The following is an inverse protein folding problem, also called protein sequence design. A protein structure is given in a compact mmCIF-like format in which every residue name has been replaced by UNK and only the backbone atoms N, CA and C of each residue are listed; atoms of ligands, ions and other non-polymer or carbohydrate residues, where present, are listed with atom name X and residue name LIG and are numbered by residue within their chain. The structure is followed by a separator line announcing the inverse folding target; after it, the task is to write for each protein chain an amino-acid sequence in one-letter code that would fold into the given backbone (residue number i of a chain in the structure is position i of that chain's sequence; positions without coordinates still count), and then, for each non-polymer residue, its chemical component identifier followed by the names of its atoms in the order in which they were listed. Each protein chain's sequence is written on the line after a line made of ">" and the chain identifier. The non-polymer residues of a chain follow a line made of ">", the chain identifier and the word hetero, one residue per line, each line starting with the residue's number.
data_IF_076193555877
#
_entry.id   IF_076193555877
#
_cell.length_a   1.000
_cell.length_b   1.000
_cell.length_c   1.000
_cell.angle_alpha   90.00
_cell.angle_beta   90.00
_cell.angle_gamma   90.00
#
_symmetry.space_group_name_H-M   'P 1'
#
loop_
_entity.id
_entity.type
_entity.pdbx_description
1 polymer ?
#
# COMPACT_ATOMS: atom_id res chain seq x y z
N UNK A 1 -12.93 20.09 -2.64
CA UNK A 1 -13.83 20.79 -2.48
C UNK A 1 -15.07 20.45 -2.30
N UNK A 2 -15.13 18.93 -3.07
CA UNK A 2 -16.52 18.47 -3.56
C UNK A 2 -17.01 17.57 -2.32
N UNK A 3 -15.93 17.20 -1.32
CA UNK A 3 -16.25 16.62 -0.21
C UNK A 3 -16.44 17.14 1.06
N UNK A 4 -16.49 18.94 0.93
CA UNK A 4 -16.39 19.60 1.91
C UNK A 4 -15.57 19.48 3.15
N UNK A 5 -13.89 18.79 2.87
CA UNK A 5 -12.82 18.81 3.68
C UNK A 5 -11.67 18.88 3.07
N UNK A 6 -10.59 19.68 3.71
CA UNK A 6 -9.44 20.21 3.26
C UNK A 6 -8.49 19.42 3.65
N UNK A 7 -7.54 18.72 2.24
CA UNK A 7 -6.70 17.80 2.31
C UNK A 7 -5.12 19.06 2.75
N UNK A 8 -4.45 18.78 3.95
CA UNK A 8 -3.22 19.16 4.39
C UNK A 8 -2.12 19.16 4.04
N UNK A 9 -2.10 17.64 3.86
CA UNK A 9 -0.49 17.49 3.49
C UNK A 9 -0.73 15.60 3.43
N UNK A 10 0.08 15.16 2.63
CA UNK A 10 0.49 13.69 2.00
C UNK A 10 1.79 13.24 2.08
N UNK A 11 1.57 12.10 3.38
CA UNK A 11 2.41 11.75 3.83
C UNK A 11 2.75 10.09 3.22
N UNK A 12 4.06 9.68 2.45
CA UNK A 12 4.29 8.53 1.93
C UNK A 12 4.32 7.25 3.10
N UNK A 13 3.33 6.41 2.39
CA UNK A 13 3.47 5.27 2.95
C UNK A 13 3.98 4.01 2.75
N UNK A 14 4.72 3.83 1.69
CA UNK A 14 5.44 3.36 1.25
C UNK A 14 5.33 2.14 0.30
N UNK A 15 6.01 1.53 -0.36
CA UNK A 15 5.86 0.07 -1.38
C UNK A 15 5.09 -0.59 -0.56
N UNK A 16 4.12 -1.33 -1.26
CA UNK A 16 3.47 -2.37 -0.66
C UNK A 16 3.63 -3.72 -1.48
N UNK A 17 4.20 -4.69 -0.60
CA UNK A 17 4.55 -6.25 -0.50
C UNK A 17 4.07 -6.98 -0.09
N UNK A 18 4.06 -8.24 -0.90
CA UNK A 18 3.35 -9.56 -0.45
C UNK A 18 3.79 -10.35 0.31
N UNK A 19 3.12 -10.72 1.47
CA UNK A 19 3.77 -11.92 2.64
C UNK A 19 3.01 -13.19 2.65
N UNK A 20 3.60 -13.99 2.32
CA UNK A 20 2.96 -15.61 2.68
C UNK A 20 3.63 -16.63 2.60
N UNK A 21 2.70 -18.01 2.63
CA UNK A 21 3.34 -18.85 3.44
C UNK A 21 3.80 -20.19 2.34
N UNK A 22 2.95 -19.44 0.59
CA UNK A 22 3.38 -19.92 -0.10
C UNK A 22 4.82 -19.47 -1.04
N UNK A 23 5.68 -20.36 -1.57
CA UNK A 23 6.58 -19.30 -2.83
C UNK A 23 5.85 -19.05 -3.33
N UNK A 24 6.35 -17.67 -3.65
CA UNK A 24 5.85 -16.49 -4.62
C UNK A 24 7.43 -15.96 -5.77
N UNK A 25 7.51 -16.37 -7.35
CA UNK A 25 8.55 -15.96 -7.67
C UNK A 25 8.12 -15.26 -9.01
N UNK A 26 6.71 -15.35 -9.40
CA UNK A 26 6.03 -15.14 -10.93
C UNK A 26 5.01 -14.74 -10.73
N UNK A 27 4.11 -13.98 -11.49
CA UNK A 27 2.50 -13.98 -11.10
C UNK A 27 1.76 -15.17 -10.90
N UNK A 28 1.99 -15.89 -11.74
CA UNK A 28 1.56 -17.58 -11.60
C UNK A 28 1.03 -18.00 -10.41
N UNK A 29 2.19 -17.66 -10.07
CA UNK A 29 2.23 -18.50 -8.37
C UNK A 29 1.28 -18.18 -7.34
N UNK A 30 0.63 -17.08 -7.50
CA UNK A 30 -0.17 -16.22 -6.75
C UNK A 30 -1.71 -16.85 -7.33
N UNK A 31 -1.99 -17.57 -8.47
CA UNK A 31 -2.78 -18.08 -8.74
C UNK A 31 -3.79 -19.34 -7.54
N UNK A 32 -5.03 -18.81 -7.82
CA UNK A 32 -6.50 -19.12 -6.01
C UNK A 32 -5.14 -18.99 -4.80
N UNK A 33 -4.62 -18.18 -5.02
CA UNK A 33 -3.97 -18.12 -3.56
C UNK A 33 -5.36 -16.92 -2.47
N UNK A 34 -5.09 -17.42 -1.34
CA UNK A 34 -6.39 -16.38 -0.63
C UNK A 34 -5.53 -15.21 0.19
N UNK A 35 -5.36 -14.23 -0.70
CA UNK A 35 -4.68 -13.13 0.08
C UNK A 35 -5.92 -11.92 0.58
N UNK A 36 -5.44 -11.50 1.76
CA UNK A 36 -6.21 -10.66 2.42
C UNK A 36 -5.91 -9.20 1.58
N UNK A 37 -7.00 -8.42 1.26
CA UNK A 37 -6.55 -6.94 0.90
C UNK A 37 -7.28 -5.44 1.58
N UNK A 38 -7.08 -4.56 2.01
CA UNK A 38 -7.89 -3.42 2.15
C UNK A 38 -9.33 -3.61 1.24
N UNK A 39 -10.81 -3.49 1.77
CA UNK A 39 -11.93 -2.92 0.87
C UNK A 39 -11.67 -1.49 0.74
N UNK A 40 -11.03 -1.57 -0.87
CA UNK A 40 -11.26 -1.05 -1.65
C UNK A 40 -10.48 -1.44 -3.38
N UNK A 41 -11.48 -0.75 -4.12
CA UNK A 41 -11.17 -1.06 -5.66
C UNK A 41 -9.63 -1.38 -5.39
N UNK A 42 -9.19 -0.40 -5.47
CA UNK A 42 -7.32 -0.44 -5.59
C UNK A 42 -6.65 -1.78 -5.48
N UNK A 43 -6.94 -1.87 -4.16
CA UNK A 43 -6.22 -3.85 -3.54
C UNK A 43 -6.96 -4.29 -4.21
N UNK A 44 -7.95 -4.47 -4.76
CA UNK A 44 -8.88 -6.02 -5.08
C UNK A 44 -8.19 -5.80 -6.54
N UNK A 45 -7.54 -4.55 -7.19
CA UNK A 45 -7.15 -5.26 -8.75
C UNK A 45 -6.08 -5.90 -8.81
N UNK A 46 -4.61 -5.83 -8.13
CA UNK A 46 -3.45 -6.77 -8.21
C UNK A 46 -4.10 -8.35 -8.01
N UNK A 47 -4.56 -8.90 -6.94
CA UNK A 47 -4.98 -9.94 -6.68
C UNK A 47 -5.64 -10.56 -7.49
N UNK A 48 -6.69 -9.47 -8.30
CA UNK A 48 -7.54 -10.11 -9.57
C UNK A 48 -6.77 -10.40 -10.63
N UNK A 49 -5.42 -9.41 -10.80
CA UNK A 49 -4.24 -9.12 -12.22
C UNK A 49 -3.77 -10.48 -12.12
N UNK A 50 -3.54 -11.07 -11.21
CA UNK A 50 -2.23 -12.24 -10.58
C UNK A 50 -3.48 -13.52 -10.25
N UNK A 51 -4.95 -13.97 -10.77
CA UNK A 51 -5.52 -14.55 -10.48
C UNK A 51 -5.39 -15.16 -8.74
N UNK A 52 -4.75 -14.94 -8.09
CA UNK A 52 -5.23 -14.72 -6.61
C UNK A 52 -6.96 -14.50 -6.14
N UNK A 53 -7.37 -14.59 -4.98
CA UNK A 53 -8.65 -14.63 -4.56
C UNK A 53 -8.15 -13.45 -3.11
N UNK A 54 -9.00 -12.03 -3.70
CA UNK A 54 -8.99 -11.11 -2.60
C UNK A 54 -9.93 -11.17 -1.60
N UNK A 55 -9.70 -11.30 -0.88
CA UNK A 55 -10.40 -11.31 0.37
C UNK A 55 -10.55 -9.80 1.49
N UNK A 56 -11.09 -9.20 1.51
CA UNK A 56 -11.61 -7.90 2.05
C UNK A 56 -11.43 -8.32 3.48
N UNK A 57 -10.75 -8.05 4.15
CA UNK A 57 -11.09 -8.05 5.91
C UNK A 57 -10.20 -7.25 6.55
N UNK A 58 -11.14 -6.79 7.90
CA UNK A 58 -10.95 -5.27 8.23
C UNK A 58 -9.05 -5.43 9.00
N UNK A 59 -9.18 -4.16 9.27
CA UNK A 59 -6.88 -4.12 9.23
C UNK A 59 -6.96 -5.17 10.59
N UNK A 60 -7.56 -5.00 12.03
CA UNK A 60 -7.72 -5.38 13.04
C UNK A 60 -7.37 -6.40 12.89
N UNK A 61 -8.21 -7.12 11.97
CA UNK A 61 -8.51 -8.81 12.09
C UNK A 61 -7.26 -9.84 11.05
N UNK A 62 -6.59 -9.03 10.48
CA UNK A 62 -5.51 -9.52 9.40
C UNK A 62 -4.40 -10.54 10.25
N UNK A 63 -4.04 -10.09 11.42
CA UNK A 63 -2.93 -10.93 12.25
C UNK A 63 -3.43 -12.16 12.52
N UNK A 64 -5.09 -12.89 12.88
CA UNK A 64 -5.20 -13.67 13.50
C UNK A 64 -5.67 -14.20 12.47
N UNK A 65 -6.71 -13.48 11.29
CA UNK A 65 -6.90 -14.43 9.95
C UNK A 65 -5.59 -15.60 9.09
N UNK A 66 -4.35 -14.31 9.15
CA UNK A 66 -3.04 -15.43 8.82
C UNK A 66 -2.79 -16.34 9.52
N UNK A 67 -2.85 -15.98 10.72
CA UNK A 67 -2.44 -17.14 12.07
C UNK A 67 -3.15 -18.38 11.76
N UNK A 68 -4.10 -18.34 11.82
CA UNK A 68 -5.37 -19.37 11.76
C UNK A 68 -5.72 -19.69 10.21
N UNK A 69 -5.00 -19.01 9.71
CA UNK A 69 -5.31 -20.19 7.56
C UNK A 69 -6.39 -19.55 7.27
N UNK A 70 -7.27 -18.62 7.76
CA UNK A 70 -8.35 -17.93 7.32
C UNK A 70 -7.94 -17.37 5.73
N UNK A 71 -6.78 -17.15 5.79
CA UNK A 71 -6.42 -16.12 4.72
C UNK A 71 -4.59 -16.90 4.26
N UNK A 72 -4.27 -16.79 3.24
CA UNK A 72 -2.78 -17.43 2.84
C UNK A 72 -1.89 -16.05 2.87
N UNK A 73 -2.01 -15.51 3.09
CA UNK A 73 -1.33 -14.27 2.48
C UNK A 73 -2.26 -12.65 2.63
N UNK A 74 -1.03 -11.72 2.80
CA UNK A 74 -1.85 -10.33 2.95
C UNK A 74 -0.88 -9.23 1.89
N UNK A 75 -1.04 -8.57 1.64
CA UNK A 75 -0.05 -7.26 1.20
C UNK A 75 0.04 -5.63 2.32
N UNK A 76 1.22 -5.39 2.32
CA UNK A 76 1.35 -3.98 2.83
C UNK A 76 2.55 -3.58 2.65
N UNK A 77 3.08 -2.31 3.23
CA UNK A 77 4.79 -1.83 3.91
C UNK A 77 5.10 -2.68 4.65
N UNK A 78 6.81 -2.48 4.42
CA UNK A 78 7.44 -3.21 5.29
C UNK A 78 7.60 -2.87 6.55
N UNK A 79 7.05 -1.49 7.03
CA UNK A 79 7.02 -0.94 8.00
C UNK A 79 5.70 -1.16 8.78
N UNK A 80 4.93 -1.40 8.01
CA UNK A 80 3.39 -1.88 8.09
C UNK A 80 3.66 -3.56 9.01
N UNK A 81 3.92 -4.48 8.05
CA UNK A 81 4.88 -5.94 8.31
C UNK A 81 5.22 -5.66 9.49
N UNK A 82 6.25 -5.02 9.75
CA UNK A 82 6.68 -5.08 11.22
C UNK A 82 6.18 -4.67 12.38
N UNK A 83 5.13 -3.59 12.01
CA UNK A 83 4.54 -3.31 13.54
C UNK A 83 3.48 -3.76 13.97
N UNK A 84 3.13 -4.58 12.75
CA UNK A 84 1.55 -5.66 12.95
C UNK A 84 2.48 -6.90 12.90
N UNK A 85 3.27 -7.29 12.96
CA UNK A 85 4.11 -8.94 13.55
C UNK A 85 3.62 -9.33 12.30
N UNK A 86 3.04 -9.06 10.98
CA UNK A 86 2.61 -10.36 10.13
C UNK A 86 3.83 -11.39 9.74
N UNK A 87 4.77 -11.00 10.06
CA UNK A 87 6.41 -11.84 9.74
C UNK A 87 6.21 -12.98 10.88
N UNK A 88 5.85 -12.71 11.58
CA UNK A 88 5.48 -13.78 12.67
C UNK A 88 4.76 -14.74 12.37
N UNK A 89 3.72 -14.67 11.57
CA UNK A 89 2.67 -15.53 11.03
C UNK A 89 2.67 -16.06 9.89
N UNK A 90 4.21 -15.31 8.77
CA UNK A 90 3.98 -15.53 7.42
C UNK A 90 5.56 -15.83 7.17
N UNK A 91 5.68 -17.07 5.95
CA UNK A 91 7.28 -17.65 6.25
C UNK A 91 7.91 -16.59 4.68
N UNK A 92 7.23 -15.83 4.18
CA UNK A 92 8.26 -15.06 2.97
C UNK A 92 7.42 -14.00 2.75
N UNK A 93 8.39 -12.95 2.64
CA UNK A 93 7.68 -11.43 1.95
C UNK A 93 8.44 -11.18 0.84
N UNK A 94 7.98 -11.47 -0.17
CA UNK A 94 7.68 -11.24 -1.69
C UNK A 94 7.78 -9.50 -2.02
N UNK A 95 8.87 -8.84 -2.37
CA UNK A 95 9.24 -7.46 -3.02
C UNK A 95 8.74 -7.17 -4.43
N UNK A 96 7.22 -7.39 -4.30
CA UNK A 96 6.51 -7.43 -5.38
C UNK A 96 6.33 -6.22 -5.94
N UNK A 97 6.20 -4.45 -4.51
CA UNK A 97 6.05 -3.25 -5.00
C UNK A 97 5.04 -3.00 -5.73
N UNK A 98 4.20 -3.45 -6.14
CA UNK A 98 2.59 -3.66 -6.78
C UNK A 98 1.60 -2.31 -6.50
N UNK A 99 1.96 -1.88 -5.55
CA UNK A 99 1.38 -0.13 -5.23
C UNK A 99 2.48 0.30 -4.19
N UNK A 100 2.61 1.67 -4.91
CA UNK A 100 2.65 2.88 -3.68
C UNK A 100 1.59 3.91 -3.17
N UNK A 101 1.86 3.43 -1.70
CA UNK A 101 0.48 4.23 -1.35
C UNK A 101 1.09 5.37 -0.25
N UNK A 102 0.29 6.55 -0.32
CA UNK A 102 0.05 7.20 0.41
C UNK A 102 -1.26 7.96 1.35
N UNK A 103 -0.60 8.25 2.69
CA UNK A 103 -1.92 8.95 3.25
C UNK A 103 -2.17 10.05 3.05
N UNK A 104 -3.31 10.99 3.01
CA UNK A 104 -3.96 11.76 3.17
C UNK A 104 -4.13 12.79 4.86
N UNK A 105 -3.45 13.53 5.28
CA UNK A 105 -3.94 14.31 6.32
C UNK A 105 -5.26 15.24 5.98
N UNK A 106 -6.30 14.75 6.25
CA UNK A 106 -7.47 15.25 6.15
C UNK A 106 -8.26 16.30 7.85
N UNK A 107 -8.82 17.10 7.23
CA UNK A 107 -9.05 18.65 8.23
C UNK A 107 -10.78 18.45 7.91
N UNK A 108 -11.71 17.79 8.54
CA UNK A 108 -12.85 18.07 8.05
C UNK A 108 -13.45 19.53 8.47
N UNK A 109 -14.20 19.45 7.04
CA UNK A 109 -15.17 20.97 6.76
C UNK A 109 -15.56 21.80 7.94
N UNK A 110 -16.38 20.96 8.64
CA UNK A 110 -16.66 21.83 9.74
C UNK A 110 -15.69 22.07 10.69
N UNK A 111 -15.11 21.36 11.25
CA UNK A 111 -13.71 22.17 12.05
C UNK A 111 -12.90 23.00 11.75
N UNK A 112 -12.50 22.74 10.49
CA UNK A 112 -11.67 23.96 9.19
C UNK A 112 -12.55 25.08 9.26
N UNK A 113 -13.93 25.04 9.33
CA UNK A 113 -14.45 26.23 9.40
C UNK A 113 -14.64 27.48 10.62
N UNK A 114 -14.55 26.45 11.71
CA UNK A 114 -14.03 27.21 12.87
C UNK A 114 -13.09 27.94 13.75
N UNK A 115 -11.93 27.61 12.67
CA UNK A 115 -10.35 27.83 12.83
C UNK A 115 -10.37 28.88 12.33
N UNK A 116 -9.97 29.89 12.63
CA UNK A 116 -8.94 31.32 12.12
C UNK A 116 -8.01 31.40 11.41
N UNK A 117 -7.56 32.20 10.79
CA UNK A 117 -6.35 32.55 9.90
C UNK A 117 -5.49 32.15 10.29
N UNK A 118 -4.40 32.52 11.28
CA UNK A 118 -3.43 32.21 11.92
C UNK A 118 -3.57 30.35 12.73
N UNK A 119 -4.53 29.63 13.59
CA UNK A 119 -4.87 28.68 13.51
C UNK A 119 -4.76 27.97 12.27
N UNK A 120 -5.27 28.10 11.23
CA UNK A 120 -4.98 27.10 9.88
C UNK A 120 -3.86 27.08 9.20
N UNK A 121 -2.84 28.49 9.53
CA UNK A 121 -1.45 28.67 9.40
C UNK A 121 -0.53 27.30 9.97
N UNK A 122 -1.03 27.44 11.18
CA UNK A 122 -0.33 26.88 12.22
C UNK A 122 -0.40 25.29 12.31
N UNK A 123 -1.98 24.70 12.27
CA UNK A 123 -2.24 23.69 12.02
C UNK A 123 -1.34 23.01 10.77
N UNK A 124 -1.63 24.37 9.87
CA UNK A 124 -0.84 23.86 8.56
C UNK A 124 -0.18 23.23 8.55
N UNK A 125 1.42 24.58 8.81
CA UNK A 125 2.61 24.30 8.97
C UNK A 125 3.19 22.48 9.83
N UNK A 126 2.26 22.73 11.02
CA UNK A 126 2.78 21.15 11.85
C UNK A 126 2.26 20.40 11.63
N UNK A 127 0.99 20.17 10.72
CA UNK A 127 1.02 18.82 9.83
C UNK A 127 1.56 18.62 8.65
N UNK A 128 2.24 19.41 7.81
CA UNK A 128 3.10 19.30 6.99
C UNK A 128 3.95 18.80 7.73
N UNK A 129 5.11 19.78 8.44
CA UNK A 129 6.28 19.06 9.20
C UNK A 129 6.26 17.56 9.12
N UNK A 130 5.03 16.81 10.00
CA UNK A 130 4.91 15.92 10.85
C UNK A 130 4.57 14.76 9.68
N UNK A 131 4.32 15.25 8.54
CA UNK A 131 3.78 14.56 7.60
C UNK A 131 5.40 14.19 6.14
N UNK A 132 6.05 15.51 6.66
CA UNK A 132 7.48 15.36 5.87
C UNK A 132 8.57 14.80 7.15
N UNK A 133 8.45 14.53 7.97
CA UNK A 133 8.97 13.43 8.63
C UNK A 133 8.99 12.34 8.89
N UNK A 134 7.56 11.92 8.84
CA UNK A 134 6.98 10.58 8.39
C UNK A 134 7.50 10.05 7.60
N UNK A 135 7.29 10.66 6.41
CA UNK A 135 7.72 10.22 5.11
C UNK A 135 9.30 9.86 5.10
N UNK A 136 9.71 10.47 6.07
CA UNK A 136 11.65 10.35 5.78
C UNK A 136 12.07 9.09 6.30
N UNK A 137 11.28 9.00 7.48
CA UNK A 137 11.38 7.72 8.26
C UNK A 137 11.03 6.49 7.83
N UNK A 138 9.73 6.77 7.18
CA UNK A 138 9.28 5.20 6.20
C UNK A 138 10.67 5.44 5.06
N UNK A 139 10.65 5.96 4.70
CA UNK A 139 11.65 5.93 3.74
C UNK A 139 13.37 5.13 3.74
N UNK A 140 13.23 5.71 5.15
CA UNK A 140 14.35 5.25 6.00
C UNK A 140 14.28 3.39 5.77
N UNK A 141 12.97 3.56 6.80
CA UNK A 141 12.76 2.21 7.14
C UNK A 141 12.52 1.25 6.43
N UNK A 142 12.41 1.36 5.19
CA UNK A 142 12.05 0.09 3.73
C UNK A 142 13.77 0.03 3.88
N UNK A 143 14.37 0.72 3.47
CA UNK A 143 15.88 0.13 2.92
C UNK A 143 16.28 -0.67 4.23
N UNK A 144 16.23 -0.13 5.66
CA UNK A 144 16.49 -1.09 6.62
C UNK A 144 15.87 -2.34 6.99
N UNK A 145 14.84 -2.40 6.78
CA UNK A 145 14.00 -3.77 7.25
C UNK A 145 13.92 -4.84 6.36
N UNK A 146 14.37 -5.23 4.90
CA UNK A 146 15.12 -5.98 4.05
C UNK A 146 15.92 -6.48 4.82
N UNK A 147 16.52 -6.29 5.71
CA UNK A 147 18.11 -7.00 6.40
C UNK A 147 17.52 -7.23 7.26
N UNK A 148 16.60 -6.19 8.13
CA UNK A 148 15.89 -7.17 9.22
C UNK A 148 14.99 -8.03 9.38
N UNK A 149 14.16 -8.09 8.38
CA UNK A 149 13.46 -9.39 8.25
C UNK A 149 14.38 -10.40 7.96
N UNK A 150 15.28 -10.50 6.91
CA UNK A 150 16.47 -11.60 7.15
C UNK A 150 17.02 -12.16 7.92
N UNK A 151 17.27 -11.35 8.85
CA UNK A 151 17.92 -11.58 10.41
C UNK A 151 16.65 -12.31 11.28
N UNK A 152 15.68 -11.87 10.78
CA UNK A 152 14.20 -12.43 12.02
C UNK A 152 14.25 -14.05 11.52
N UNK A 153 14.95 -14.31 10.00
CA UNK A 153 14.74 -16.01 9.38
C UNK A 153 13.54 -16.00 8.97
N UNK A 154 13.44 -14.66 8.09
CA UNK A 154 12.09 -14.87 7.01
C UNK A 154 12.91 -14.72 5.59
N UNK A 155 12.39 -15.31 4.89
CA UNK A 155 12.59 -15.35 2.91
C UNK A 155 11.95 -14.17 2.34
N UNK A 156 12.96 -13.13 2.79
CA UNK A 156 12.99 -11.93 1.64
C UNK A 156 13.13 -12.17 0.08
N UNK A 157 12.26 -12.59 -0.38
CA UNK A 157 12.60 -12.95 -1.95
C UNK A 157 12.15 -11.46 -2.57
N UNK A 158 13.61 -11.29 -3.24
CA UNK A 158 13.44 -10.33 -4.47
C UNK A 158 12.91 -10.60 -6.00
N UNK A 159 12.15 -10.43 -6.69
CA UNK A 159 10.85 -10.29 -7.72
C UNK A 159 11.45 -9.79 -9.12
N UNK A 160 12.01 -10.25 -10.16
CA UNK A 160 10.98 -9.51 -11.20
C UNK A 160 9.41 -8.91 -11.27
N UNK A 161 9.78 -7.77 -10.83
CA UNK A 161 8.60 -6.73 -11.30
C UNK A 161 7.98 -6.50 -12.37
N UNK A 162 8.33 -6.90 -13.47
CA UNK A 162 7.70 -6.24 -14.65
C UNK A 162 6.50 -7.26 -14.90
N UNK A 163 6.79 -8.53 -14.80
CA UNK A 163 5.75 -9.50 -15.01
C UNK A 163 4.47 -9.29 -13.90
N UNK A 164 4.42 -8.87 -13.22
CA UNK A 164 3.20 -8.37 -12.10
C UNK A 164 2.86 -7.32 -12.67
N UNK A 165 3.69 -6.07 -12.53
CA UNK A 165 2.91 -4.99 -13.81
C UNK A 165 2.22 -5.04 -14.91
N UNK A 166 3.28 -5.97 -15.71
CA UNK A 166 2.30 -6.00 -17.19
C UNK A 166 0.95 -6.80 -16.63
N UNK A 167 0.46 -7.50 -15.82
CA UNK A 167 -0.36 -8.16 -14.99
C UNK A 167 -1.63 -6.97 -14.79
N UNK A 168 -0.81 -6.44 -14.10
CA UNK A 168 -2.51 -5.41 -13.47
C UNK A 168 -2.50 -3.83 -14.87
N UNK A 169 -1.40 -3.62 -15.01
CA UNK A 169 -1.88 -2.40 -16.37
C UNK A 169 -2.65 -2.81 -17.36
N UNK A 170 -3.42 -4.28 -17.50
CA UNK A 170 -4.72 -4.63 -18.43
C UNK A 170 -5.72 -4.25 -17.94
N UNK A 171 -5.59 -3.94 -16.39
CA UNK A 171 -6.66 -3.77 -15.64
C UNK A 171 -6.67 -2.22 -15.69
N UNK A 172 -5.89 -1.77 -15.49
CA UNK A 172 -6.30 0.11 -14.96
C UNK A 172 -7.06 0.64 -15.97
N UNK A 173 -7.00 0.55 -17.35
CA UNK A 173 -8.41 1.10 -18.14
C UNK A 173 -10.00 0.03 -18.17
N UNK A 174 -9.64 -1.14 -17.75
CA UNK A 174 -10.71 -1.69 -17.65
C UNK A 174 -11.99 -0.77 -16.76
N UNK A 175 -13.24 -1.68 -16.67
CA UNK A 175 -14.16 -0.96 -16.11
C UNK A 175 -14.16 -1.13 -14.77
N UNK A 176 -13.32 -1.91 -14.10
CA UNK A 176 -12.58 -1.48 -12.25
C UNK A 176 -12.39 -0.37 -11.95
N UNK A 177 -11.66 -0.10 -12.91
CA UNK A 177 -10.90 1.26 -12.60
C UNK A 177 -11.68 2.33 -12.34
N UNK A 178 -11.39 2.96 -10.88
CA UNK A 178 -11.91 4.37 -10.37
C UNK A 178 -11.73 5.91 -10.83
N UNK A 179 -10.76 5.67 -12.12
CA UNK A 179 -10.15 6.96 -12.32
C UNK A 179 -10.87 6.74 -14.20
N UNK A 180 -10.52 8.06 -14.56
CA UNK A 180 -10.57 7.84 -16.00
C UNK A 180 -8.91 8.04 -16.72
N UNK A 181 -9.07 8.09 -18.13
CA UNK A 181 -8.19 7.82 -19.17
C UNK A 181 -7.51 9.34 -19.04
N UNK A 182 -7.97 10.14 -18.92
CA UNK A 182 -6.61 11.21 -18.35
C UNK A 182 -6.41 11.46 -17.34
N UNK A 183 -7.06 11.07 -16.38
CA UNK A 183 -6.02 11.26 -15.03
C UNK A 183 -5.10 9.91 -15.38
N UNK A 184 -5.23 9.00 -15.56
CA UNK A 184 -4.42 7.98 -15.96
C UNK A 184 -3.35 8.22 -16.95
N UNK A 185 -3.51 9.12 -17.88
CA UNK A 185 -2.63 9.82 -18.76
C UNK A 185 -1.30 10.04 -18.11
N UNK A 186 -1.94 11.14 -17.08
CA UNK A 186 -1.44 12.41 -16.50
C UNK A 186 -0.17 11.96 -15.79
N UNK A 187 -0.38 10.41 -14.82
CA UNK A 187 0.14 10.31 -13.89
C UNK A 187 1.62 9.30 -14.66
N UNK A 188 1.23 8.03 -15.76
CA UNK A 188 2.03 7.78 -16.49
C UNK A 188 3.37 8.95 -17.09
N UNK A 189 2.91 10.00 -17.59
CA UNK A 189 3.78 11.00 -17.77
C UNK A 189 4.72 11.64 -16.68
N UNK A 190 4.26 11.49 -15.67
CA UNK A 190 4.71 11.77 -14.61
C UNK A 190 6.34 10.74 -14.22
N UNK A 191 6.00 10.04 -14.35
CA UNK A 191 7.00 8.74 -14.33
C UNK A 191 7.66 8.73 -15.33
N UNK A 192 7.41 8.97 -16.71
CA UNK A 192 8.30 9.18 -17.93
C UNK A 192 9.18 10.36 -17.29
N UNK A 193 9.03 11.42 -17.06
CA UNK A 193 9.95 12.29 -16.74
C UNK A 193 11.20 12.39 -15.42
N UNK A 194 11.29 11.19 -14.88
CA UNK A 194 11.81 10.73 -13.70
C UNK A 194 12.99 9.58 -13.99
N UNK A 195 13.20 9.40 -15.31
CA UNK A 195 13.91 8.31 -15.89
C UNK A 195 14.65 9.54 -16.88
#
# INVERSE_FOLDING_TARGET
>A
KKTGNEVIALTYYGERHVTSNRDINKPDDMKGLKIRVPDAPLYVMFPKAVGANATPIAFAEVYLALANGTVDAQENPLPTIQAKKFYEVQKHIVLTGHITDALLTIVGGPTWGKLNADERKTLTAVLKEAADKATADIVKSEKELVDWFKKQGKNVVAVDRKPFRDAVVKLHLSSDATWDKATYDKLQALTSATN
#
